data_IF_015680011531
#
_entry.id   IF_015680011531
#
_cell.length_a   1.000
_cell.length_b   1.000
_cell.length_c   1.000
_cell.angle_alpha   90.00
_cell.angle_beta   90.00
_cell.angle_gamma   90.00
#
_symmetry.space_group_name_H-M   'P 1'
#
loop_
_entity.id
_entity.type
_entity.pdbx_description
1 polymer ?
#
# COMPACT_ATOMS: atom_id res chain seq x y z
N UNK A 1 -11.85 -11.57 18.04
CA UNK A 1 -10.96 -10.17 18.06
C UNK A 1 -11.18 -9.19 19.37
N UNK A 2 -10.23 -8.41 19.35
CA UNK A 2 -10.56 -7.31 20.71
C UNK A 2 -11.76 -6.65 19.49
N UNK A 3 -12.63 -5.99 20.62
CA UNK A 3 -14.38 -5.22 20.32
C UNK A 3 -13.66 -4.06 19.46
N UNK A 4 -12.99 -3.75 18.43
CA UNK A 4 -12.90 -2.13 18.52
C UNK A 4 -12.91 -2.03 16.74
N UNK A 5 -13.25 -3.16 16.25
CA UNK A 5 -13.80 -3.03 14.59
C UNK A 5 -15.61 -3.14 14.62
N UNK A 6 -15.85 -2.48 13.98
CA UNK A 6 -17.36 -2.71 13.78
C UNK A 6 -17.71 -3.12 12.56
N UNK A 7 -17.80 -4.05 12.36
CA UNK A 7 -17.52 -5.04 11.16
C UNK A 7 -18.87 -4.47 10.66
N UNK A 8 -20.36 -4.37 11.05
CA UNK A 8 -21.26 -4.76 10.76
C UNK A 8 -22.08 -3.40 10.07
N UNK A 9 -20.82 -2.58 9.93
CA UNK A 9 -21.31 -1.03 9.21
C UNK A 9 -20.26 -1.13 7.88
N UNK A 10 -19.63 -1.65 7.76
CA UNK A 10 -18.58 -1.85 6.53
C UNK A 10 -19.07 -2.15 5.19
N UNK A 11 -18.91 -1.23 4.05
CA UNK A 11 -19.25 -1.09 2.57
C UNK A 11 -18.06 -0.75 1.71
N UNK A 12 -17.19 -0.37 2.81
CA UNK A 12 -16.05 -0.34 1.50
C UNK A 12 -14.32 -0.83 2.21
N UNK A 13 -13.79 -2.09 1.41
CA UNK A 13 -12.94 -2.47 1.67
C UNK A 13 -11.60 -1.72 0.98
N UNK A 14 -10.84 -1.28 1.60
CA UNK A 14 -9.47 -0.07 0.70
C UNK A 14 -8.76 -0.96 1.31
N UNK A 15 -7.44 -1.67 0.48
CA UNK A 15 -6.07 -2.37 0.03
C UNK A 15 -5.31 -1.33 -0.20
N UNK A 16 -4.22 -0.89 0.36
CA UNK A 16 -2.87 -1.00 -0.17
C UNK A 16 -2.36 -2.19 -0.56
N UNK A 17 -1.55 -2.05 -2.09
CA UNK A 17 -1.08 -3.40 -2.71
C UNK A 17 0.00 -3.75 -1.88
N UNK A 18 1.36 -3.00 -2.39
CA UNK A 18 2.60 -3.55 -1.73
C UNK A 18 3.11 -4.03 -0.49
N UNK A 19 3.59 -5.42 -0.30
CA UNK A 19 3.18 -5.90 1.64
C UNK A 19 2.13 -6.00 2.23
N UNK A 20 1.18 -5.73 1.51
CA UNK A 20 -0.52 -5.88 1.93
C UNK A 20 -1.10 -6.71 1.54
N UNK A 21 -0.89 -7.02 0.23
CA UNK A 21 -2.35 -7.90 -0.29
C UNK A 21 -1.29 -9.26 -0.63
N UNK A 22 -0.16 -8.97 -0.85
CA UNK A 22 0.51 -10.34 -0.71
C UNK A 22 1.82 -10.09 0.72
N UNK A 23 2.32 -11.13 0.88
CA UNK A 23 3.17 -10.88 1.86
C UNK A 23 4.90 -10.21 1.38
N UNK A 24 5.30 -9.23 2.59
CA UNK A 24 6.54 -9.24 2.03
C UNK A 24 7.40 -10.28 2.12
N UNK A 25 7.66 -11.38 2.54
CA UNK A 25 8.56 -12.39 2.50
C UNK A 25 8.61 -12.83 0.31
N UNK A 26 7.76 -12.30 0.05
CA UNK A 26 7.99 -13.00 -1.64
C UNK A 26 9.06 -12.01 -2.14
N UNK A 27 9.77 -10.91 -1.81
CA UNK A 27 10.76 -10.05 -2.19
C UNK A 27 10.55 -9.35 -3.62
N UNK A 28 8.81 -9.03 -3.54
CA UNK A 28 8.61 -8.35 -4.91
C UNK A 28 9.23 -7.19 -4.78
N UNK A 29 8.77 -6.20 -3.62
CA UNK A 29 9.04 -5.02 -2.84
C UNK A 29 10.58 -4.36 -3.27
N UNK A 30 11.29 -5.70 -2.79
CA UNK A 30 12.63 -5.33 -2.98
C UNK A 30 13.43 -5.39 -4.34
N UNK A 31 12.99 -6.20 -5.29
CA UNK A 31 12.82 -6.04 -6.49
C UNK A 31 12.51 -4.34 -6.65
N UNK A 32 11.55 -3.82 -6.99
CA UNK A 32 11.14 -2.07 -6.97
C UNK A 32 12.36 -1.73 -6.43
N UNK A 33 12.52 -1.90 -4.95
CA UNK A 33 13.54 -0.46 -4.40
C UNK A 33 15.19 -1.13 -5.19
N UNK A 34 15.20 -2.13 -5.54
CA UNK A 34 16.55 -1.96 -6.78
C UNK A 34 16.47 -1.39 -7.79
N UNK A 35 15.39 -1.49 -8.16
CA UNK A 35 14.85 -0.73 -9.74
C UNK A 35 14.62 0.71 -9.17
N UNK A 36 14.47 1.20 -8.23
CA UNK A 36 14.45 2.94 -8.03
C UNK A 36 16.31 3.33 -7.74
N UNK A 37 16.65 2.71 -7.55
CA UNK A 37 17.85 2.90 -7.49
C UNK A 37 18.91 3.03 -8.89
N UNK A 38 18.60 1.79 -9.40
CA UNK A 38 18.99 2.01 -10.70
C UNK A 38 18.27 3.21 -11.67
N UNK A 39 17.57 3.54 -11.51
CA UNK A 39 16.78 4.16 -12.01
C UNK A 39 17.76 5.94 -11.73
N UNK A 40 17.72 6.16 -10.22
CA UNK A 40 18.49 7.23 -10.40
C UNK A 40 20.08 7.45 -10.49
N UNK A 41 20.57 5.77 -10.80
CA UNK A 41 22.12 5.71 -11.10
C UNK A 41 22.04 6.30 -12.28
N UNK A 42 21.04 5.38 -13.61
CA UNK A 42 21.13 6.11 -14.82
C UNK A 42 21.02 7.32 -15.07
N UNK A 43 19.92 7.36 -14.25
CA UNK A 43 19.11 9.42 -14.64
C UNK A 43 20.00 10.38 -14.23
N UNK A 44 20.63 10.16 -12.79
CA UNK A 44 21.39 12.16 -11.97
C UNK A 44 23.15 10.76 -12.24
N UNK A 45 23.69 9.74 -13.30
CA UNK A 45 24.86 9.63 -13.75
C UNK A 45 25.63 9.63 -11.75
N UNK A 46 25.27 9.01 -10.66
CA UNK A 46 25.48 9.00 -9.24
C UNK A 46 26.44 7.67 -9.46
N UNK A 47 26.99 7.62 -8.26
CA UNK A 47 27.31 6.13 -8.30
C UNK A 47 26.62 5.37 -7.22
N UNK A 48 26.59 4.52 -7.26
CA UNK A 48 25.47 3.34 -6.56
C UNK A 48 25.55 3.67 -4.79
N UNK A 49 26.41 3.86 -4.03
CA UNK A 49 25.69 4.68 -2.93
C UNK A 49 25.27 6.11 -2.83
N UNK A 50 25.72 6.07 -3.42
CA UNK A 50 24.91 8.27 -3.67
C UNK A 50 23.39 7.70 -3.69
N UNK A 51 23.26 7.10 -5.07
CA UNK A 51 21.90 6.83 -5.51
C UNK A 51 20.79 6.28 -4.18
N UNK A 52 21.52 5.13 -3.45
CA UNK A 52 20.86 4.65 -2.23
C UNK A 52 20.44 5.70 -1.38
N UNK A 53 21.38 6.52 -1.17
CA UNK A 53 21.04 7.20 0.04
C UNK A 53 20.41 8.60 -0.43
N UNK A 54 20.63 8.98 -1.81
CA UNK A 54 19.30 9.82 -2.28
C UNK A 54 18.13 8.93 -2.46
N UNK A 55 17.80 7.84 -2.75
CA UNK A 55 16.70 7.06 -2.25
C UNK A 55 15.82 7.60 -1.37
N UNK A 56 16.52 7.00 0.11
CA UNK A 56 16.08 6.75 1.37
C UNK A 56 15.87 8.34 2.02
N UNK A 57 16.41 9.16 1.74
CA UNK A 57 16.43 10.95 2.05
C UNK A 57 15.57 11.25 1.47
N UNK A 58 15.13 10.97 0.10
CA UNK A 58 13.75 10.73 -0.61
C UNK A 58 12.11 10.75 -0.11
N UNK A 59 12.47 9.63 0.15
CA UNK A 59 11.34 8.91 0.48
C UNK A 59 11.20 9.36 2.19
N UNK A 60 12.08 9.62 2.64
CA UNK A 60 12.23 10.49 4.32
C UNK A 60 11.61 11.31 4.19
N UNK A 61 11.72 12.45 3.11
CA UNK A 61 11.76 14.35 3.03
C UNK A 61 10.23 14.48 2.52
N UNK A 62 9.94 13.38 1.53
CA UNK A 62 9.18 14.11 0.39
C UNK A 62 8.08 12.87 0.01
N UNK A 63 7.87 11.63 1.12
CA UNK A 63 6.91 10.56 1.36
C UNK A 63 7.10 9.59 0.68
N UNK A 64 7.95 9.82 -1.21
CA UNK A 64 8.32 8.83 -2.30
C UNK A 64 9.80 9.42 -2.81
N UNK A 65 10.32 8.05 -3.02
CA UNK A 65 11.11 8.33 -3.98
C UNK A 65 11.28 9.87 -5.09
N UNK A 66 9.70 8.72 -5.80
CA UNK A 66 9.49 9.46 -7.14
C UNK A 66 9.45 11.17 -6.98
N UNK A 67 8.48 11.84 -5.39
CA UNK A 67 8.50 12.97 -5.49
C UNK A 67 9.56 14.28 -5.12
N UNK A 68 10.64 12.95 -4.55
CA UNK A 68 11.96 14.05 -4.30
C UNK A 68 12.65 13.60 -6.01
N UNK A 69 12.12 12.64 -6.62
CA UNK A 69 12.95 13.12 -8.06
C UNK A 69 12.34 14.06 -9.01
N UNK A 70 10.92 14.09 -8.78
CA UNK A 70 10.13 15.12 -9.45
C UNK A 70 10.53 16.75 -9.02
N UNK A 71 10.35 17.04 -7.66
CA UNK A 71 10.86 18.55 -7.27
C UNK A 71 11.72 18.77 -7.19
N UNK A 72 13.47 17.48 -7.03
CA UNK A 72 14.83 18.33 -7.44
C UNK A 72 15.20 17.85 -8.98
N UNK A 73 14.63 16.95 -9.49
CA UNK A 73 15.41 16.60 -10.70
C UNK A 73 14.77 17.08 -12.02
N UNK A 74 13.46 17.33 -11.90
CA UNK A 74 12.09 17.27 -13.21
C UNK A 74 12.11 15.80 -13.44
N UNK A 75 12.27 14.77 -13.11
CA UNK A 75 12.21 13.81 -13.54
C UNK A 75 10.69 13.55 -14.10
N UNK A 76 10.17 12.92 -15.06
CA UNK A 76 8.97 12.80 -15.60
C UNK A 76 8.04 11.54 -14.64
N UNK A 77 7.12 11.53 -14.36
CA UNK A 77 6.96 10.64 -13.16
C UNK A 77 6.70 8.93 -13.72
N UNK A 78 5.78 9.24 -15.13
CA UNK A 78 5.93 8.05 -16.06
C UNK A 78 7.02 7.37 -16.24
N UNK A 79 8.35 7.83 -16.66
CA UNK A 79 9.59 6.95 -16.86
C UNK A 79 9.79 6.08 -15.83
N UNK A 80 9.75 7.20 -14.92
CA UNK A 80 10.18 6.27 -13.39
C UNK A 80 9.36 5.23 -13.32
N UNK A 81 7.65 5.56 -13.13
CA UNK A 81 6.96 4.24 -12.53
C UNK A 81 6.92 3.12 -13.80
N UNK A 82 7.19 3.60 -14.89
CA UNK A 82 7.50 2.43 -16.02
C UNK A 82 8.96 1.65 -16.00
N UNK A 83 9.71 2.42 -15.79
CA UNK A 83 10.88 1.13 -15.12
C UNK A 83 10.95 0.76 -13.85
N UNK A 84 10.29 1.45 -12.56
CA UNK A 84 10.25 0.64 -11.64
C UNK A 84 9.66 -0.60 -11.55
N UNK A 85 8.46 -0.58 -11.87
CA UNK A 85 7.17 -1.11 -12.09
C UNK A 85 7.26 -2.71 -13.30
N UNK A 86 8.75 -2.39 -13.97
CA UNK A 86 8.88 -3.05 -15.24
C UNK A 86 9.91 -4.76 -14.36
N UNK A 87 9.50 -5.22 -13.80
CA UNK A 87 9.57 -6.41 -12.87
C UNK A 87 9.23 -7.49 -13.32
N UNK A 88 9.64 -8.82 -12.79
CA UNK A 88 9.64 -10.41 -13.38
C UNK A 88 8.70 -10.72 -11.54
N UNK A 89 7.33 -11.03 -11.51
CA UNK A 89 6.39 -11.07 -10.99
C UNK A 89 6.26 -12.30 -10.69
N UNK A 90 7.30 -12.91 -11.31
CA UNK A 90 6.97 -14.90 -10.81
C UNK A 90 7.25 -15.26 -9.15
N UNK A 91 7.73 -14.49 -8.32
CA UNK A 91 7.98 -14.69 -7.31
C UNK A 91 6.36 -14.09 -6.12
N UNK A 92 5.94 -14.43 -6.75
CA UNK A 92 4.52 -13.96 -6.13
C UNK A 92 3.94 -15.22 -6.55
N UNK A 93 3.14 -15.99 -5.54
CA UNK A 93 2.30 -17.29 -5.74
C UNK A 93 0.58 -16.86 -5.26
N UNK A 94 -0.23 -16.97 -6.01
CA UNK A 94 -1.59 -16.88 -5.40
C UNK A 94 -1.89 -17.72 -4.01
N UNK A 95 -1.93 -16.68 -3.32
CA UNK A 95 -3.13 -17.63 -1.99
C UNK A 95 -4.55 -17.19 -2.17
N UNK A 96 -5.05 -18.70 -2.35
CA UNK A 96 -5.99 -19.41 -2.88
C UNK A 96 -7.47 -18.53 -1.68
N UNK A 97 -6.96 -18.81 -0.23
CA UNK A 97 -7.79 -18.02 1.16
C UNK A 97 -8.01 -17.05 0.68
N UNK A 98 -7.13 -15.76 0.29
CA UNK A 98 -7.42 -14.59 -0.33
C UNK A 98 -8.79 -14.69 -1.48
N UNK A 99 -8.05 -14.91 -2.24
CA UNK A 99 -9.55 -15.03 -3.54
C UNK A 99 -10.72 -15.16 -3.30
N UNK A 100 -10.96 -16.93 -1.88
CA UNK A 100 -11.99 -17.04 -1.71
C UNK A 100 -13.04 -15.91 -0.81
N UNK A 101 -11.86 -15.55 -0.01
CA UNK A 101 -12.56 -14.03 1.10
C UNK A 101 -12.99 -13.35 0.24
N UNK A 102 -12.04 -12.23 -0.49
CA UNK A 102 -12.43 -11.46 -0.90
C UNK A 102 -13.97 -11.09 -2.00
N UNK A 103 -14.11 -12.35 -2.51
CA UNK A 103 -15.30 -12.95 -3.59
C UNK A 103 -16.59 -12.69 -2.77
N UNK A 104 -16.30 -13.08 -1.25
CA UNK A 104 -17.36 -13.32 -0.51
C UNK A 104 -17.78 -11.51 0.26
N UNK A 105 -16.72 -10.69 0.74
CA UNK A 105 -17.12 -9.66 1.25
C UNK A 105 -18.30 -8.62 0.47
N UNK A 106 -18.47 -8.61 1.23
CA UNK A 106 -19.91 -6.94 0.78
C UNK A 106 -19.67 -6.07 0.79
N UNK A 107 -19.99 -5.36 -0.28
CA UNK A 107 -19.79 -3.60 -0.75
C UNK A 107 -18.82 -3.57 -1.54
N UNK A 108 -17.70 -2.61 -1.48
CA UNK A 108 -17.26 -2.01 -2.68
C UNK A 108 -15.23 -2.60 -2.53
N UNK A 109 -14.55 -2.99 -3.07
CA UNK A 109 -13.18 -3.45 -2.93
C UNK A 109 -11.97 -2.31 -3.38
N UNK A 110 -11.79 -1.82 -3.02
CA UNK A 110 -10.58 -0.75 -3.34
C UNK A 110 -9.00 -0.68 -3.13
N UNK A 111 -8.39 -0.54 -3.94
CA UNK A 111 -6.72 -0.33 -4.30
C UNK A 111 -6.20 0.71 -4.04
N UNK A 112 -5.49 0.91 -2.78
CA UNK A 112 -4.90 2.57 -2.70
C UNK A 112 -3.81 2.37 -2.73
N UNK A 113 -2.87 2.40 -3.45
CA UNK A 113 -1.36 2.26 -3.40
C UNK A 113 -0.54 3.90 -4.10
N UNK A 114 0.50 3.93 -3.90
CA UNK A 114 1.61 4.62 -4.15
C UNK A 114 2.40 4.21 -5.08
N UNK A 115 2.21 3.35 -5.82
CA UNK A 115 2.05 2.51 -7.39
C UNK A 115 1.65 3.27 -8.29
N UNK A 116 1.95 2.38 -9.58
CA UNK A 116 0.77 3.13 -10.69
C UNK A 116 -0.05 1.95 -11.23
N UNK A 117 -1.60 1.99 -11.47
CA UNK A 117 -2.37 1.27 -11.89
C UNK A 117 -2.19 0.45 -12.85
N UNK A 118 -0.58 0.36 -13.82
CA UNK A 118 -0.06 -0.96 -14.24
C UNK A 118 0.43 -1.58 -13.31
N UNK A 119 1.15 -1.67 -12.40
CA UNK A 119 1.29 -2.34 -11.36
C UNK A 119 0.32 -2.87 -11.15
N UNK A 120 -0.58 -2.37 -10.47
CA UNK A 120 -1.57 -3.05 -9.04
C UNK A 120 -1.97 -4.03 -10.13
N UNK A 121 -2.11 -4.16 -11.40
CA UNK A 121 -3.15 -5.16 -12.04
C UNK A 121 -2.11 -5.91 -12.98
N UNK A 122 -0.81 -6.30 -13.01
CA UNK A 122 0.01 -7.19 -12.60
C UNK A 122 0.28 -7.80 -11.55
N UNK A 123 0.24 -7.46 -10.47
CA UNK A 123 -0.05 -8.20 -9.13
C UNK A 123 -1.08 -8.65 -8.74
N UNK A 124 -2.17 -8.14 -9.09
CA UNK A 124 -3.84 -8.72 -9.24
C UNK A 124 -3.74 -9.86 -9.28
N UNK A 125 -3.64 -9.54 -11.30
CA UNK A 125 -3.70 -11.00 -12.06
C UNK A 125 -2.39 -11.65 -11.87
N UNK A 126 -1.42 -11.70 -11.17
CA UNK A 126 -0.55 -13.02 -10.98
C UNK A 126 -0.83 -13.78 -9.60
N UNK A 127 -1.72 -12.75 -8.91
CA UNK A 127 -2.54 -13.32 -7.44
C UNK A 127 -3.93 -13.77 -7.37
N UNK A 128 -4.38 -13.90 -8.93
CA UNK A 128 -5.72 -14.15 -9.78
C UNK A 128 -6.61 -13.96 -8.51
N UNK A 129 -6.65 -12.19 -8.48
CA UNK A 129 -7.81 -11.29 -7.84
C UNK A 129 -8.14 -10.01 -8.42
N UNK A 130 -7.83 -9.94 -9.47
CA UNK A 130 -8.24 -8.44 -10.14
C UNK A 130 -9.68 -8.87 -11.29
N UNK A 131 -10.67 -10.05 -10.77
CA UNK A 131 -11.68 -10.03 -11.13
C UNK A 131 -12.73 -9.99 -9.59
N UNK A 132 -11.84 -9.57 -8.58
CA UNK A 132 -12.81 -9.04 -7.37
C UNK A 132 -12.41 -7.75 -6.63
N UNK A 133 -11.49 -6.82 -7.48
CA UNK A 133 -10.72 -5.38 -7.13
C UNK A 133 -10.83 -5.05 -8.31
N UNK A 134 -12.01 -3.96 -8.78
CA UNK A 134 -11.84 -2.88 -10.18
C UNK A 134 -11.68 -1.80 -10.33
N UNK A 135 -11.88 -1.14 -8.45
CA UNK A 135 -11.68 0.41 -7.98
C UNK A 135 -10.01 0.61 -7.71
N UNK A 136 -8.70 0.81 -8.44
CA UNK A 136 -8.24 1.74 -8.29
C UNK A 136 -8.19 2.33 -8.31
N UNK A 137 -6.89 3.45 -7.16
CA UNK A 137 -7.04 5.00 -6.65
C UNK A 137 -5.17 4.60 -6.55
N UNK A 138 -4.60 5.39 -7.55
CA UNK A 138 -3.09 5.25 -7.92
C UNK A 138 -1.95 6.51 -7.42
N UNK A 139 -1.21 6.65 -8.08
CA UNK A 139 -0.13 8.01 -7.62
C UNK A 139 -0.43 9.22 -8.66
N UNK A 140 -1.19 8.66 -9.41
CA UNK A 140 -1.57 9.37 -10.76
C UNK A 140 -2.51 9.97 -10.12
N UNK A 141 -3.87 9.10 -9.95
CA UNK A 141 -4.94 9.52 -9.51
C UNK A 141 -4.84 10.65 -8.44
N UNK A 142 -4.13 10.27 -7.54
CA UNK A 142 -3.59 11.68 -6.41
C UNK A 142 -2.53 12.69 -7.10
N UNK A 143 -2.30 12.47 -7.84
CA UNK A 143 -1.71 13.89 -9.46
C UNK A 143 -0.20 13.80 -8.36
N UNK A 144 0.23 12.87 -7.99
CA UNK A 144 1.54 12.31 -7.34
C UNK A 144 1.68 12.74 -6.37
N UNK A 145 0.52 12.98 -5.51
CA UNK A 145 0.38 13.01 -3.52
C UNK A 145 0.56 12.16 -3.23
N UNK A 146 1.69 11.73 -2.50
CA UNK A 146 1.42 10.02 -2.08
C UNK A 146 0.97 10.42 -0.65
N UNK A 147 0.35 9.09 0.20
CA UNK A 147 0.21 8.47 0.98
C UNK A 147 1.63 8.43 2.16
N UNK A 148 1.15 9.16 3.19
CA UNK A 148 0.40 9.90 3.98
C UNK A 148 -0.65 11.20 3.93
N UNK A 149 -0.66 11.62 2.47
CA UNK A 149 -0.80 13.14 2.15
C UNK A 149 -2.40 12.72 3.16
N UNK A 150 -2.89 13.48 3.55
CA UNK A 150 -4.58 13.97 4.07
C UNK A 150 -5.30 14.33 2.49
N UNK A 151 -4.45 15.36 1.98
CA UNK A 151 -4.84 15.37 0.33
C UNK A 151 -4.85 14.45 -0.67
N UNK A 152 -4.01 13.03 -0.61
CA UNK A 152 -4.07 12.12 -1.29
C UNK A 152 -5.50 11.46 -0.69
N UNK A 153 -5.40 11.13 0.19
CA UNK A 153 -6.95 10.14 1.09
C UNK A 153 -8.41 11.11 1.09
N UNK A 154 -8.37 12.41 0.88
CA UNK A 154 -9.61 13.26 0.28
C UNK A 154 -9.69 13.11 -0.95
N UNK A 155 -8.83 13.10 -2.03
CA UNK A 155 -8.97 12.70 -3.30
C UNK A 155 -9.78 11.40 -3.82
N UNK A 156 -8.96 10.27 -2.90
CA UNK A 156 -9.60 9.13 -2.64
C UNK A 156 -10.77 8.99 -2.49
N UNK A 157 -11.23 9.60 -1.24
CA UNK A 157 -12.60 9.72 -1.02
C UNK A 157 -13.62 10.37 -1.73
N UNK A 158 -13.42 11.46 -2.42
CA UNK A 158 -13.82 12.06 -3.52
C UNK A 158 -14.37 11.52 -4.72
N UNK A 159 -13.00 10.51 -5.16
CA UNK A 159 -12.90 9.89 -6.49
C UNK A 159 -14.09 8.90 -5.88
N UNK A 160 -14.10 8.18 -4.92
CA UNK A 160 -15.24 6.76 -4.82
C UNK A 160 -16.42 6.92 -4.38
N UNK A 161 -16.85 8.69 -3.50
CA UNK A 161 -18.09 9.01 -2.74
C UNK A 161 -17.82 7.96 -1.27
N UNK A 162 -16.56 7.75 -0.75
CA UNK A 162 -16.73 6.72 0.21
C UNK A 162 -17.18 7.46 1.49
N UNK A 163 -17.98 6.69 2.19
CA UNK A 163 -17.95 7.36 3.95
C UNK A 163 -17.05 6.53 4.78
N UNK A 164 -16.17 7.65 4.96
CA UNK A 164 -15.29 7.04 6.24
C UNK A 164 -15.78 6.21 7.01
N UNK A 165 -17.02 6.83 7.73
CA UNK A 165 -17.42 5.67 9.03
C UNK A 165 -17.73 4.34 8.71
N UNK A 166 -18.06 4.20 7.06
CA UNK A 166 -17.97 2.45 6.87
C UNK A 166 -16.89 2.26 6.19
N UNK A 167 -15.99 2.72 6.17
CA UNK A 167 -14.88 1.85 5.60
C UNK A 167 -13.83 1.50 6.12
N UNK A 168 -13.00 0.52 5.73
CA UNK A 168 -12.07 -0.23 6.70
C UNK A 168 -10.84 -0.11 5.48
N UNK A 169 -9.46 0.06 6.28
CA UNK A 169 -8.04 0.46 5.68
C UNK A 169 -7.18 -0.65 5.93
N UNK A 170 -6.01 -1.71 4.92
CA UNK A 170 -5.32 -2.39 5.56
C UNK A 170 -3.96 -1.94 5.08
N UNK A 171 -3.42 -1.66 5.95
CA UNK A 171 -1.70 -1.04 5.33
C UNK A 171 -0.94 -1.54 6.12
N UNK A 172 0.65 -1.72 5.76
CA UNK A 172 1.63 -2.60 6.45
C UNK A 172 2.37 -1.27 6.62
N UNK A 173 2.41 -0.12 6.11
CA UNK A 173 3.08 1.23 6.88
C UNK A 173 2.06 2.03 7.99
N UNK A 174 2.22 1.55 9.19
CA UNK A 174 1.16 2.52 10.34
C UNK A 174 1.26 3.81 9.90
N UNK A 175 2.40 4.88 9.42
CA UNK A 175 2.26 6.13 9.35
C UNK A 175 1.03 6.73 8.13
N UNK A 176 0.55 5.50 7.20
CA UNK A 176 -0.03 5.80 5.91
C UNK A 176 -1.76 5.21 6.95
N UNK A 177 -2.51 4.60 7.86
CA UNK A 177 -2.85 4.72 8.54
C UNK A 177 -3.91 5.98 9.26
N UNK A 178 -2.74 6.71 9.89
CA UNK A 178 -2.81 7.98 10.59
C UNK A 178 -4.37 9.20 10.13
N UNK A 179 -4.33 9.41 8.64
CA UNK A 179 -5.05 10.30 8.23
C UNK A 179 -6.35 9.79 8.03
N UNK A 180 -6.51 8.45 7.95
CA UNK A 180 -7.59 7.63 7.05
C UNK A 180 -8.22 7.00 8.83
N UNK A 181 -7.86 6.93 10.07
CA UNK A 181 -8.34 6.83 11.53
C UNK A 181 -8.70 8.11 12.01
N UNK A 182 -7.97 9.06 11.75
CA UNK A 182 -9.16 10.70 11.91
C UNK A 182 -10.05 10.88 10.86
N UNK A 183 -9.99 10.41 10.02
CA UNK A 183 -11.37 11.01 9.43
C UNK A 183 -12.60 9.66 9.35
N UNK A 184 -12.61 8.58 10.42
CA UNK A 184 -13.52 8.12 11.19
C UNK A 184 -13.48 6.34 10.46
N UNK A 185 -11.95 6.21 9.12
CA UNK A 185 -12.09 4.50 8.93
C UNK A 185 -11.54 4.07 10.50
N UNK A 186 -11.97 2.52 9.87
CA UNK A 186 -11.26 1.75 10.71
C UNK A 186 -10.11 1.27 10.28
N UNK A 187 -8.99 1.09 10.92
CA UNK A 187 -7.55 0.73 10.31
C UNK A 187 -6.62 -0.22 10.58
N UNK A 188 -6.59 -1.37 9.95
CA UNK A 188 -5.87 -2.33 10.26
C UNK A 188 -4.31 -2.31 9.78
N UNK A 189 -3.50 -2.73 10.68
CA UNK A 189 -1.74 -3.08 10.15
C UNK A 189 -1.71 -4.27 9.94
N UNK A 190 -1.48 -4.49 8.62
CA UNK A 190 -0.45 -6.36 8.51
C UNK A 190 1.37 -5.84 8.64
N UNK A 191 1.28 -6.78 9.12
CA UNK A 191 2.64 -6.67 10.02
C UNK A 191 3.27 -7.64 9.10
N UNK A 192 4.46 -7.60 9.04
CA UNK A 192 5.52 -8.38 8.66
C UNK A 192 6.72 -8.92 9.06
N UNK A 193 7.51 -10.26 9.72
CA UNK A 193 8.72 -10.03 10.19
C UNK A 193 9.97 -10.31 9.06
N UNK A 194 9.57 -9.94 7.96
CA UNK A 194 10.61 -10.04 6.59
C UNK A 194 10.44 -8.47 5.67
N UNK A 195 9.57 -7.64 6.58
CA UNK A 195 9.55 -6.59 5.84
C UNK A 195 11.46 -5.74 5.41
N UNK A 196 11.70 -5.17 4.49
CA UNK A 196 13.13 -4.81 3.74
C UNK A 196 13.77 -3.84 4.76
N UNK A 197 12.71 -3.15 5.16
CA UNK A 197 13.28 -1.59 6.19
C UNK A 197 13.20 -2.21 7.70
N UNK A 198 12.93 -3.52 8.19
CA UNK A 198 12.93 -3.78 9.66
C UNK A 198 14.29 -3.21 10.35
N UNK A 199 15.65 -2.98 9.55
CA UNK A 199 16.51 -2.87 10.05
C UNK A 199 16.82 -1.52 9.98
N UNK A 200 15.85 -1.10 9.22
CA UNK A 200 16.34 0.23 9.14
C UNK A 200 15.70 1.51 9.98
N UNK A 201 16.15 2.24 11.11
CA UNK A 201 15.39 2.94 11.97
C UNK A 201 14.55 4.03 11.57
N UNK A 202 13.99 3.62 10.10
CA UNK A 202 12.66 4.26 9.41
C UNK A 202 11.14 3.73 10.37
N UNK A 203 11.48 2.40 10.21
CA UNK A 203 10.69 1.82 11.26
C UNK A 203 10.28 1.84 12.59
N UNK A 204 11.47 2.14 13.61
CA UNK A 204 11.43 2.08 14.70
C UNK A 204 10.62 3.48 14.73
N UNK A 205 10.42 4.30 13.96
CA UNK A 205 9.44 5.28 14.46
C UNK A 205 8.16 5.32 13.66
N UNK A 206 7.86 4.49 12.99
CA UNK A 206 6.58 3.86 12.65
C UNK A 206 5.88 3.38 13.91
N UNK A 207 6.71 2.34 14.81
CA UNK A 207 6.25 1.85 15.82
C UNK A 207 5.38 2.61 16.52
N UNK A 208 5.18 3.59 16.87
CA UNK A 208 5.18 4.83 18.05
C UNK A 208 3.29 5.13 17.20
N UNK A 209 2.99 4.85 16.12
CA UNK A 209 1.50 5.19 16.28
C UNK A 209 0.23 4.14 16.73
N UNK A 210 0.68 3.69 17.68
CA UNK A 210 -0.66 2.83 17.92
C UNK A 210 -2.20 3.06 18.17
N UNK A 211 -2.36 4.30 18.33
CA UNK A 211 -3.94 4.76 18.56
C UNK A 211 -4.45 4.92 17.44
N UNK A 212 -3.83 4.87 16.41
CA UNK A 212 -3.84 4.98 14.81
C UNK A 212 -4.72 3.61 13.69
N UNK A 213 -4.56 2.50 14.97
CA UNK A 213 -4.66 1.12 14.69
C UNK A 213 -5.26 0.23 14.89
N UNK A 214 -6.80 0.37 14.44
CA UNK A 214 -7.38 -0.44 15.25
C UNK A 214 -7.58 -2.23 15.62
N UNK A 215 -6.77 -2.44 14.96
CA UNK A 215 -6.39 -4.02 15.16
C UNK A 215 -4.89 -4.09 14.19
N UNK A 216 -3.77 -5.02 14.49
CA UNK A 216 -2.82 -5.61 13.51
C UNK A 216 -2.78 -7.24 13.81
N UNK A 217 -2.51 -7.29 12.36
CA UNK A 217 -2.23 -8.43 11.50
C UNK A 217 -1.09 -9.48 11.10
N UNK A 218 -0.98 -10.42 11.14
CA UNK A 218 0.26 -10.97 10.26
C UNK A 218 -0.39 -11.64 8.88
N UNK A 219 -1.29 -11.97 8.63
CA UNK A 219 -2.03 -12.96 7.87
C UNK A 219 -3.21 -12.05 7.43
N UNK A 220 -3.37 -11.31 6.26
CA UNK A 220 -4.54 -10.64 5.70
C UNK A 220 -6.01 -11.61 5.53
N UNK A 221 -5.95 -12.72 5.12
CA UNK A 221 -7.22 -13.97 4.60
C UNK A 221 -7.48 -14.21 6.13
N UNK A 222 -6.69 -14.27 7.13
CA UNK A 222 -7.52 -14.97 8.30
C UNK A 222 -7.83 -13.87 8.75
N UNK A 223 -7.12 -12.52 8.84
CA UNK A 223 -8.18 -11.28 9.10
C UNK A 223 -9.52 -10.76 8.62
N UNK A 224 -9.83 -11.20 6.95
CA UNK A 224 -11.07 -11.05 6.10
C UNK A 224 -11.59 -11.86 6.85
N UNK A 225 -11.27 -13.40 6.81
CA UNK A 225 -12.50 -13.98 7.39
C UNK A 225 -13.19 -14.04 8.72
N UNK A 226 -12.09 -13.61 9.87
CA UNK A 226 -12.85 -13.11 10.95
C UNK A 226 -13.79 -11.88 11.06
N UNK A 227 -13.29 -10.84 10.27
CA UNK A 227 -14.39 -9.55 10.05
C UNK A 227 -15.48 -9.99 9.41
N UNK A 228 -15.91 -10.67 8.29
CA UNK A 228 -16.91 -11.87 7.42
C UNK A 228 -17.39 -12.41 8.72
N UNK A 229 -16.94 -13.50 9.22
CA UNK A 229 -18.05 -14.58 9.96
C UNK A 229 -18.64 -13.16 11.24
N UNK A 230 -17.85 -12.12 11.61
CA UNK A 230 -19.10 -11.15 12.52
C UNK A 230 -19.67 -10.16 12.11
N UNK A 231 -19.58 -10.22 10.83
CA UNK A 231 -20.49 -9.49 9.80
C UNK A 231 -21.97 -10.50 10.01
N UNK A 232 -21.25 -11.85 9.75
CA UNK A 232 -23.12 -12.79 9.69
C UNK A 232 -23.24 -12.84 10.63
N UNK A 233 -22.39 -12.76 12.00
CA UNK A 233 -23.13 -13.46 13.44
C UNK A 233 -24.22 -12.02 14.20
#
# INVERSE_FOLDING_TARGET
>A
MNNNINSKKIKHWVFDLDNTLYPASSNLFSKIDVRMKEFIIKTLNLDPAEAYTMQKEYYLKYGTTLSGLMINHNVLPKDFLDYVHNIDTSSLNQDIRLGKILKKLPGDLYIYTNGSTSHALNVMKRLEIDNYISKIFDIEDANYIPKPSKESLDCFIKKFNINPSEAIFFEDISKNLINAKKLGFQTILIKSNSHPDINTNIIKEESVNSQFIDYASYDLPSTLEEIYLDINN
#
